data_IF_502176610229
#
_entry.id   IF_502176610229
#
_cell.length_a   1.000
_cell.length_b   1.000
_cell.length_c   1.000
_cell.angle_alpha   90.00
_cell.angle_beta   90.00
_cell.angle_gamma   90.00
#
_symmetry.space_group_name_H-M   'P 1'
#
loop_
_entity.id
_entity.type
_entity.pdbx_description
1 polymer ?
#
# COMPACT_ATOMS: atom_id res chain seq x y z
N UNK A 1 -21.61 26.11 22.16
CA UNK A 1 -20.04 25.78 22.28
C UNK A 1 -20.09 25.09 20.80
N UNK A 2 -18.71 25.64 20.58
CA UNK A 2 -17.62 25.43 19.15
C UNK A 2 -17.37 24.49 18.99
N UNK A 3 -17.54 23.79 18.26
CA UNK A 3 -17.03 22.37 17.62
C UNK A 3 -15.22 22.43 17.56
N UNK A 4 -14.06 21.66 17.81
CA UNK A 4 -13.03 21.77 17.94
C UNK A 4 -12.21 22.28 19.52
N UNK A 5 -13.38 22.98 20.05
CA UNK A 5 -12.98 23.06 21.41
C UNK A 5 -12.57 21.98 22.50
N UNK A 6 -11.51 22.38 23.16
CA UNK A 6 -11.69 20.84 24.34
C UNK A 6 -12.14 21.33 25.48
N UNK A 7 -12.52 20.06 25.73
CA UNK A 7 -14.05 20.17 26.56
C UNK A 7 -13.87 19.41 27.78
N UNK A 8 -14.36 19.22 29.09
CA UNK A 8 -14.60 18.49 29.86
C UNK A 8 -15.90 18.21 29.82
N UNK A 9 -16.20 16.86 30.46
CA UNK A 9 -17.76 16.54 29.83
C UNK A 9 -18.20 16.11 31.03
N UNK A 10 -18.94 16.24 32.43
CA UNK A 10 -19.55 15.12 33.36
C UNK A 10 -20.56 14.58 32.72
N UNK A 11 -20.68 13.39 33.08
CA UNK A 11 -21.97 12.20 32.61
C UNK A 11 -21.58 11.14 33.89
N UNK A 12 -22.94 10.90 34.42
CA UNK A 12 -23.42 10.53 35.91
C UNK A 12 -21.90 10.99 36.68
N UNK A 13 -21.42 9.68 37.39
CA UNK A 13 -20.05 10.36 38.14
C UNK A 13 -18.91 10.32 37.54
N UNK A 14 -18.59 10.40 36.42
CA UNK A 14 -17.97 10.05 35.19
C UNK A 14 -17.38 11.37 34.63
N UNK A 15 -15.54 12.07 34.45
CA UNK A 15 -15.42 13.37 33.92
C UNK A 15 -14.72 12.47 32.58
N UNK A 16 -15.10 13.24 31.61
CA UNK A 16 -14.50 13.14 30.38
C UNK A 16 -13.90 14.15 29.68
N UNK A 17 -12.40 14.08 29.37
CA UNK A 17 -11.37 15.28 28.57
C UNK A 17 -11.66 15.07 27.29
N UNK A 18 -11.92 15.77 26.24
CA UNK A 18 -11.57 15.53 24.46
C UNK A 18 -11.61 16.66 24.06
N UNK A 19 -12.25 16.53 22.78
CA UNK A 19 -12.32 17.67 21.63
C UNK A 19 -13.56 17.34 21.39
N UNK A 20 -14.36 17.89 21.35
CA UNK A 20 -15.88 18.50 20.65
C UNK A 20 -15.71 17.66 19.56
N UNK A 21 -16.73 17.36 18.90
CA UNK A 21 -16.73 16.72 17.85
C UNK A 21 -18.45 17.06 17.23
N UNK A 22 -18.44 17.02 15.78
CA UNK A 22 -20.11 17.03 15.29
C UNK A 22 -20.95 16.21 15.17
N UNK A 23 -21.42 15.67 15.80
CA UNK A 23 -22.58 14.62 15.54
C UNK A 23 -23.43 14.24 14.74
N UNK A 24 -23.76 13.68 13.97
CA UNK A 24 -24.56 12.99 13.09
C UNK A 24 -26.20 13.15 14.13
N UNK A 25 -26.49 12.24 15.40
CA UNK A 25 -27.27 12.41 16.28
C UNK A 25 -26.88 13.99 17.01
N UNK A 26 -28.41 14.53 16.72
CA UNK A 26 -28.64 15.73 17.47
C UNK A 26 -28.63 15.46 19.24
N UNK A 27 -29.15 14.28 19.50
CA UNK A 27 -29.14 14.12 20.75
C UNK A 27 -27.95 13.59 21.45
N UNK A 28 -27.33 13.52 20.70
CA UNK A 28 -25.70 12.53 21.40
C UNK A 28 -23.98 14.23 21.39
N UNK A 29 -23.77 14.38 22.11
CA UNK A 29 -22.16 15.00 22.54
C UNK A 29 -21.80 13.56 21.98
N UNK A 30 -20.97 13.97 20.50
CA UNK A 30 -19.48 13.62 20.52
C UNK A 30 -18.08 13.88 20.89
N UNK A 31 -17.80 13.23 21.77
CA UNK A 31 -16.36 13.52 21.99
C UNK A 31 -15.01 12.73 21.68
N UNK A 32 -14.32 13.44 21.26
CA UNK A 32 -12.96 12.56 20.74
C UNK A 32 -11.78 12.79 21.86
N UNK A 33 -11.63 11.69 22.71
CA UNK A 33 -10.44 11.17 23.62
C UNK A 33 -9.61 11.46 23.08
N UNK A 34 -8.04 11.97 24.69
CA UNK A 34 -6.83 11.72 23.90
C UNK A 34 -6.37 10.84 23.51
N UNK A 35 -6.94 9.58 23.85
CA UNK A 35 -6.42 8.10 23.14
C UNK A 35 -6.75 7.64 22.13
N UNK A 36 -7.45 8.98 21.27
CA UNK A 36 -8.08 8.94 19.81
C UNK A 36 -9.89 8.01 19.58
N UNK A 37 -10.57 7.51 20.95
CA UNK A 37 -11.35 7.03 20.65
C UNK A 37 -12.74 8.35 20.51
N UNK A 38 -13.72 8.11 19.96
CA UNK A 38 -14.83 8.51 19.88
C UNK A 38 -16.20 8.22 21.02
N UNK A 39 -16.45 9.00 22.00
CA UNK A 39 -17.16 8.28 22.87
C UNK A 39 -18.59 9.37 22.35
N UNK A 40 -20.38 8.80 22.13
CA UNK A 40 -21.05 9.22 22.11
C UNK A 40 -21.67 9.47 23.81
N UNK A 41 -22.39 10.33 23.98
CA UNK A 41 -22.95 10.98 25.36
C UNK A 41 -24.30 11.33 24.91
N UNK A 42 -25.06 10.79 26.11
CA UNK A 42 -26.47 11.96 25.77
C UNK A 42 -26.60 13.08 26.31
N UNK A 43 -26.82 13.85 24.96
CA UNK A 43 -26.82 15.20 25.35
C UNK A 43 -27.24 16.04 26.33
N UNK A 44 -28.72 15.25 26.79
CA UNK A 44 -29.39 15.59 27.94
C UNK A 44 -29.04 15.36 29.42
N UNK A 45 -28.05 14.45 29.51
CA UNK A 45 -27.81 14.28 30.78
C UNK A 45 -25.88 14.42 30.97
N UNK A 46 -25.44 15.09 30.26
CA UNK A 46 -24.23 15.80 29.90
C UNK A 46 -24.10 16.77 30.70
N UNK A 47 -22.67 17.60 31.93
CA UNK A 47 -22.37 19.23 31.66
C UNK A 47 -21.56 19.00 31.02
N UNK A 48 -21.07 20.04 30.05
CA UNK A 48 -20.01 20.89 29.58
C UNK A 48 -19.15 21.82 30.10
N UNK A 49 -18.22 21.83 30.29
CA UNK A 49 -17.42 23.02 30.23
C UNK A 49 -15.96 23.34 29.13
N UNK A 50 -16.53 24.27 28.38
CA UNK A 50 -15.32 24.97 27.70
C UNK A 50 -13.79 25.35 28.21
N UNK A 51 -12.15 24.09 27.92
CA UNK A 51 -11.36 24.45 28.32
C UNK A 51 -10.37 25.14 27.92
N UNK A 52 -10.53 25.26 26.38
CA UNK A 52 -9.88 25.73 25.18
C UNK A 52 -10.73 25.89 24.09
N UNK A 53 -10.91 27.16 23.23
CA UNK A 53 -11.18 27.14 21.66
C UNK A 53 -9.71 26.95 21.00
N UNK A 54 -10.63 26.25 19.84
CA UNK A 54 -9.64 25.84 18.83
C UNK A 54 -8.86 27.13 18.64
N UNK A 55 -7.59 26.76 18.02
CA UNK A 55 -6.31 27.74 18.20
C UNK A 55 -5.56 27.49 17.17
N UNK A 56 -5.96 28.25 15.96
CA UNK A 56 -5.75 28.17 14.65
C UNK A 56 -4.38 29.25 13.96
N UNK A 57 -3.45 28.42 14.52
CA UNK A 57 -2.63 29.82 14.34
C UNK A 57 -1.98 29.13 13.17
N UNK A 58 -1.89 29.93 11.90
CA UNK A 58 -1.32 30.10 10.85
C UNK A 58 0.32 30.14 10.97
N UNK A 59 1.04 29.18 11.06
CA UNK A 59 2.91 29.70 11.29
C UNK A 59 2.99 29.87 9.61
N UNK A 60 3.74 30.75 9.55
CA UNK A 60 4.50 31.03 8.04
C UNK A 60 5.65 30.21 8.22
N UNK A 61 5.49 29.77 6.78
CA UNK A 61 7.50 28.68 6.45
C UNK A 61 8.16 29.52 6.46
N UNK A 62 8.77 28.69 7.59
CA UNK A 62 10.42 29.29 7.43
C UNK A 62 10.86 28.86 5.97
N UNK A 63 11.88 29.73 5.73
CA UNK A 63 12.80 29.00 4.72
C UNK A 63 13.38 28.13 4.93
N UNK A 64 13.68 27.14 3.77
CA UNK A 64 14.16 25.80 4.57
C UNK A 64 15.83 26.29 4.14
N UNK A 65 16.65 26.08 5.19
CA UNK A 65 17.91 25.80 5.56
C UNK A 65 18.25 24.25 4.97
N UNK A 66 19.31 24.63 3.70
CA UNK A 66 19.72 23.64 3.24
C UNK A 66 21.30 22.69 3.88
N UNK A 67 21.02 21.59 4.27
CA UNK A 67 22.30 21.34 5.03
C UNK A 67 23.03 20.13 3.73
N UNK A 68 24.35 20.89 3.62
CA UNK A 68 24.87 20.61 2.68
C UNK A 68 25.58 18.79 3.13
N UNK A 69 25.29 18.16 3.76
CA UNK A 69 25.53 17.34 4.45
C UNK A 69 24.74 16.33 4.52
N UNK A 70 23.46 16.69 4.42
CA UNK A 70 22.48 15.16 4.71
C UNK A 70 22.17 15.10 3.46
N UNK A 71 21.76 14.07 2.88
CA UNK A 71 21.28 13.68 1.64
C UNK A 71 19.88 14.19 1.57
N UNK A 72 19.52 14.41 -0.19
CA UNK A 72 19.03 14.82 -0.61
C UNK A 72 17.62 13.74 -0.69
N UNK A 73 16.26 13.84 -0.12
CA UNK A 73 14.86 12.44 -0.45
C UNK A 73 13.71 13.71 -0.73
N UNK A 74 13.37 12.96 -1.90
CA UNK A 74 11.90 13.73 -2.54
C UNK A 74 10.74 12.63 -1.75
N UNK A 75 9.99 13.32 -0.88
CA UNK A 75 8.67 12.88 -0.37
C UNK A 75 7.51 13.06 -1.87
N UNK A 76 6.74 12.03 -2.36
CA UNK A 76 5.82 12.06 -3.43
C UNK A 76 4.53 11.49 -2.23
N UNK A 77 3.27 12.63 -1.95
CA UNK A 77 2.02 12.47 -1.79
C UNK A 77 1.05 11.89 -2.42
N UNK A 78 0.42 11.02 -2.17
CA UNK A 78 -0.66 10.44 -2.94
C UNK A 78 -2.16 10.41 -2.03
N UNK A 79 -1.89 11.12 -1.07
CA UNK A 79 -3.24 11.27 -0.08
C UNK A 79 -3.08 10.09 1.04
N UNK A 80 -4.14 9.72 1.76
CA UNK A 80 -4.21 8.39 2.37
C UNK A 80 -3.89 8.92 3.62
N UNK A 81 -4.32 8.15 4.52
CA UNK A 81 -4.46 7.79 6.21
C UNK A 81 -3.43 8.99 6.99
N UNK A 82 -2.33 8.74 6.07
CA UNK A 82 -0.95 9.50 7.04
C UNK A 82 -0.58 10.84 6.73
N UNK A 83 -1.30 11.44 5.86
CA UNK A 83 -1.57 13.05 5.35
C UNK A 83 -3.25 13.61 5.83
N UNK A 84 -4.27 12.42 6.27
CA UNK A 84 -5.13 13.11 6.55
C UNK A 84 -5.26 13.50 8.00
N UNK A 85 -6.20 13.93 8.46
CA UNK A 85 -6.70 14.88 9.64
C UNK A 85 -8.27 14.51 10.01
N UNK A 86 -8.79 14.15 11.02
CA UNK A 86 -10.28 14.35 11.52
C UNK A 86 -10.63 15.78 11.02
N UNK A 87 -11.97 15.36 10.60
CA UNK A 87 -12.67 16.75 10.57
C UNK A 87 -13.37 16.83 11.56
N UNK A 88 -12.97 17.62 12.61
CA UNK A 88 -14.16 17.58 13.69
C UNK A 88 -15.41 18.30 14.22
N UNK A 89 -15.64 18.15 12.43
CA UNK A 89 -17.32 18.55 12.64
C UNK A 89 -18.24 17.26 12.16
N UNK A 90 -17.38 16.53 11.42
CA UNK A 90 -18.03 15.22 10.91
C UNK A 90 -17.57 13.89 12.00
N UNK A 91 -16.75 13.96 12.53
CA UNK A 91 -15.93 13.30 12.85
C UNK A 91 -14.98 11.84 12.35
N UNK A 92 -15.14 12.48 10.41
CA UNK A 92 -15.20 11.76 9.52
C UNK A 92 -13.12 12.17 9.58
N UNK A 93 -12.23 11.26 8.91
CA UNK A 93 -11.25 11.29 8.52
C UNK A 93 -11.09 11.47 6.96
N UNK A 94 -10.64 13.04 6.66
CA UNK A 94 -10.41 13.58 5.68
C UNK A 94 -9.06 13.55 4.53
N UNK A 95 -8.87 13.11 3.69
CA UNK A 95 -7.52 13.64 2.79
C UNK A 95 -7.36 14.92 2.39
N UNK A 96 -6.80 15.36 4.03
CA UNK A 96 -6.88 17.28 3.50
C UNK A 96 -5.24 17.79 4.20
N UNK A 97 -4.41 17.17 4.48
CA UNK A 97 -3.01 17.42 5.28
C UNK A 97 -2.80 17.55 4.24
N UNK A 98 -1.25 19.07 3.92
CA UNK A 98 -0.13 18.80 3.31
C UNK A 98 0.79 17.81 4.03
N UNK A 99 1.50 17.67 3.11
CA UNK A 99 2.61 16.50 3.76
C UNK A 99 3.42 17.58 4.49
N UNK A 100 4.03 18.91 3.88
CA UNK A 100 4.53 19.97 4.96
C UNK A 100 4.15 20.28 6.32
N UNK A 101 3.07 19.92 6.61
CA UNK A 101 2.25 19.78 8.20
C UNK A 101 2.40 18.49 8.69
N UNK A 102 2.78 17.13 8.09
CA UNK A 102 3.22 16.42 8.35
C UNK A 102 4.89 16.36 9.40
N UNK A 103 5.09 17.26 8.20
CA UNK A 103 6.76 17.48 8.23
C UNK A 103 6.98 17.93 9.73
N UNK A 104 5.70 19.30 9.82
CA UNK A 104 6.40 20.22 11.33
C UNK A 104 5.87 19.31 12.78
N UNK A 105 4.99 18.28 12.10
CA UNK A 105 4.97 17.31 13.52
C UNK A 105 5.98 16.07 13.70
N UNK A 106 6.98 16.26 12.76
CA UNK A 106 8.47 15.40 13.10
C UNK A 106 9.95 16.05 12.99
N UNK A 107 9.68 17.05 14.12
CA UNK A 107 10.86 17.69 14.03
C UNK A 107 12.51 17.00 13.69
N UNK A 108 12.12 15.62 14.43
CA UNK A 108 13.57 14.29 13.80
C UNK A 108 13.51 14.63 12.72
N UNK A 109 13.01 14.65 11.88
CA UNK A 109 13.05 14.26 10.12
C UNK A 109 14.19 15.34 9.41
N UNK A 110 14.46 16.79 10.09
CA UNK A 110 15.37 17.80 9.51
C UNK A 110 16.76 16.99 9.59
N UNK A 111 17.12 16.32 10.45
CA UNK A 111 18.51 15.35 10.52
C UNK A 111 18.92 14.14 10.40
N UNK A 112 17.74 13.52 9.12
CA UNK A 112 17.89 12.65 8.23
C UNK A 112 18.42 12.33 7.29
N UNK A 113 17.84 13.83 6.62
CA UNK A 113 17.50 14.22 5.05
C UNK A 113 17.35 15.70 4.50
N UNK A 114 17.80 16.67 4.12
CA UNK A 114 17.26 17.68 3.89
C UNK A 114 15.68 16.89 2.75
N UNK A 115 14.59 17.35 2.87
CA UNK A 115 13.88 16.91 2.44
C UNK A 115 13.07 17.83 0.86
N UNK A 116 12.79 17.43 0.02
CA UNK A 116 11.82 18.10 -1.46
C UNK A 116 10.68 17.41 -0.74
N UNK A 117 9.03 17.85 -0.99
CA UNK A 117 8.13 17.70 -1.29
C UNK A 117 7.01 17.65 -2.46
N UNK A 118 6.27 16.84 -2.86
CA UNK A 118 5.87 16.77 -4.21
C UNK A 118 4.29 15.95 -3.84
N UNK A 119 3.32 16.79 -4.11
CA UNK A 119 1.74 16.40 -3.86
C UNK A 119 1.30 16.03 -5.49
N UNK A 120 0.99 14.75 -5.80
CA UNK A 120 0.50 14.09 -7.21
C UNK A 120 -0.99 13.99 -6.90
N UNK A 121 -1.65 13.55 -6.11
CA UNK A 121 -3.01 13.13 -5.50
C UNK A 121 -3.32 13.59 -4.30
N UNK A 122 -4.47 13.31 -4.26
CA UNK A 122 -4.90 13.66 -2.76
C UNK A 122 -6.16 12.87 -2.68
N UNK A 123 -6.26 11.64 -2.92
CA UNK A 123 -7.16 10.55 -2.78
C UNK A 123 -7.32 9.23 -1.58
N UNK A 124 -8.42 8.86 -1.33
CA UNK A 124 -8.07 7.23 -0.38
C UNK A 124 -7.70 6.21 -1.50
N UNK A 125 -7.17 5.49 -0.98
CA UNK A 125 -6.29 4.24 -1.51
C UNK A 125 -7.27 2.95 -2.85
N UNK A 126 -8.79 3.03 -2.09
CA UNK A 126 -9.66 2.56 -2.69
C UNK A 126 -9.85 3.49 -3.94
N UNK A 127 -9.85 4.40 -4.45
CA UNK A 127 -10.25 5.55 -5.40
C UNK A 127 -9.22 5.20 -5.99
N UNK A 128 -8.07 4.75 -6.24
CA UNK A 128 -6.52 5.12 -7.09
C UNK A 128 -7.35 3.96 -8.21
N UNK A 129 -6.91 4.27 -9.62
CA UNK A 129 -7.24 3.81 -10.90
C UNK A 129 -5.97 3.34 -10.81
N UNK A 130 -6.14 2.91 -12.38
CA UNK A 130 -4.48 2.16 -12.81
C UNK A 130 -3.71 3.25 -13.85
N UNK A 131 -4.90 4.11 -14.18
CA UNK A 131 -4.30 5.82 -14.43
C UNK A 131 -3.41 6.33 -13.47
N UNK A 132 -3.77 6.25 -12.08
CA UNK A 132 -3.13 7.13 -10.97
C UNK A 132 -1.64 5.97 -10.77
N UNK A 133 -1.72 4.61 -10.94
CA UNK A 133 -0.08 4.32 -11.19
C UNK A 133 0.49 4.79 -12.11
N UNK A 134 0.04 5.09 -13.05
CA UNK A 134 1.19 5.94 -14.45
C UNK A 134 1.69 7.03 -14.12
N UNK A 135 0.93 7.93 -13.32
CA UNK A 135 1.16 9.54 -12.46
C UNK A 135 2.12 8.90 -11.24
N UNK A 136 1.96 8.15 -10.43
CA UNK A 136 2.78 7.72 -9.28
C UNK A 136 3.88 7.30 -10.34
N UNK A 137 4.00 6.60 -11.26
CA UNK A 137 5.32 6.09 -11.85
C UNK A 137 5.94 7.05 -12.57
N UNK A 138 5.44 8.13 -13.07
CA UNK A 138 6.15 8.94 -13.66
C UNK A 138 6.64 9.83 -12.67
N UNK A 139 5.95 10.22 -11.86
CA UNK A 139 6.66 11.50 -10.75
C UNK A 139 7.79 11.31 -10.11
N UNK A 140 7.61 9.25 -9.37
CA UNK A 140 8.67 9.26 -8.74
C UNK A 140 9.83 8.67 -9.92
N UNK A 141 9.73 8.20 -11.04
CA UNK A 141 11.10 8.43 -12.40
C UNK A 141 11.63 9.66 -12.53
N UNK A 142 10.99 10.55 -12.81
CA UNK A 142 11.64 12.47 -12.63
C UNK A 142 12.91 12.47 -11.46
N UNK A 143 12.09 11.63 -10.36
CA UNK A 143 12.97 12.40 -8.98
C UNK A 143 13.84 11.00 -9.02
N UNK A 144 13.76 10.00 -8.52
CA UNK A 144 14.86 8.76 -8.67
C UNK A 144 16.04 8.98 -9.95
N UNK A 145 15.58 9.32 -11.04
CA UNK A 145 16.54 10.11 -12.42
C UNK A 145 17.58 11.17 -12.19
N UNK A 146 17.39 11.97 -10.74
CA UNK A 146 18.15 12.93 -10.58
C UNK A 146 19.10 12.32 -9.53
N UNK A 147 20.48 13.26 -10.48
CA UNK A 147 21.75 13.11 -9.80
C UNK A 147 21.77 13.23 -8.29
N UNK A 148 21.21 14.39 -7.62
CA UNK A 148 21.67 15.26 -6.33
C UNK A 148 20.11 14.05 -5.56
N UNK A 149 19.73 13.27 -5.72
CA UNK A 149 18.18 12.68 -5.53
C UNK A 149 18.77 10.99 -4.69
N UNK A 150 19.14 11.01 -3.60
CA UNK A 150 19.57 10.04 -2.90
C UNK A 150 18.40 8.40 -3.31
N UNK A 151 16.95 9.04 -2.49
CA UNK A 151 16.09 8.01 -2.70
C UNK A 151 14.44 9.00 -2.87
N UNK A 152 13.59 8.53 -2.84
CA UNK A 152 11.88 8.28 -2.95
C UNK A 152 11.38 8.07 -2.00
N UNK A 153 10.53 8.47 -1.27
CA UNK A 153 9.52 8.34 -0.45
C UNK A 153 8.02 8.62 -0.82
N UNK A 154 7.23 7.45 -1.06
CA UNK A 154 6.18 7.54 -1.77
C UNK A 154 4.38 7.78 -0.26
N UNK A 155 4.34 8.38 0.21
CA UNK A 155 3.09 8.38 1.19
C UNK A 155 2.25 8.00 0.19
N UNK A 156 1.45 7.07 0.73
CA UNK A 156 -0.12 6.31 0.37
C UNK A 156 -1.07 5.70 1.50
N UNK A 157 -1.86 5.79 0.62
CA UNK A 157 -3.11 5.17 1.80
C UNK A 157 -3.23 3.51 1.74
N UNK A 158 -3.18 2.92 2.51
CA UNK A 158 -2.84 1.32 3.38
C UNK A 158 -3.93 0.44 2.55
N UNK A 159 -4.81 0.57 1.94
CA UNK A 159 -5.52 -0.47 1.95
C UNK A 159 -5.01 -1.15 0.09
N UNK A 160 -5.01 -0.36 -0.59
CA UNK A 160 -4.59 -0.75 -2.01
C UNK A 160 -2.82 -0.22 -1.92
N UNK A 161 -2.14 -0.22 -1.12
CA UNK A 161 -0.70 0.49 -1.20
C UNK A 161 0.32 -0.86 -1.71
N UNK A 162 0.09 -2.11 -1.47
CA UNK A 162 0.33 -3.35 -1.97
C UNK A 162 0.15 -3.78 -3.62
N UNK A 163 -0.41 -2.90 -4.18
CA UNK A 163 -1.21 -2.76 -5.36
C UNK A 163 -0.25 -2.07 -5.99
N UNK A 164 0.07 -0.64 -5.41
CA UNK A 164 0.76 0.36 -6.27
C UNK A 164 2.68 0.26 -5.90
N UNK A 165 2.69 -0.47 -4.78
CA UNK A 165 4.09 -0.62 -4.76
C UNK A 165 4.09 -1.96 -5.80
N UNK A 166 3.34 -2.64 -6.18
CA UNK A 166 3.63 -3.81 -7.15
C UNK A 166 3.74 -2.80 -8.24
N UNK A 167 3.10 -1.89 -8.52
CA UNK A 167 2.73 -1.51 -10.10
C UNK A 167 4.07 -0.70 -10.29
N UNK A 168 5.01 -0.08 -9.35
CA UNK A 168 6.08 1.00 -9.96
C UNK A 168 7.11 -0.18 -9.44
N UNK A 169 7.52 -1.47 -8.97
CA UNK A 169 7.88 -2.76 -9.07
C UNK A 169 7.98 -3.10 -10.80
N UNK A 170 7.31 -3.19 -11.24
CA UNK A 170 7.26 -3.56 -12.99
C UNK A 170 7.15 -2.21 -13.66
N UNK A 171 6.97 -0.95 -13.27
CA UNK A 171 7.10 0.34 -14.26
C UNK A 171 8.89 0.70 -13.88
N UNK A 172 8.79 1.10 -13.04
CA UNK A 172 10.41 1.29 -12.90
C UNK A 172 11.94 -0.01 -13.01
N UNK A 173 12.24 0.17 -14.46
CA UNK A 173 13.35 -1.31 -14.78
C UNK A 173 14.55 -0.65 -14.23
N UNK A 174 15.71 -1.19 -13.66
CA UNK A 174 16.59 -1.05 -13.74
C UNK A 174 16.67 0.00 -12.54
N UNK A 175 16.45 0.13 -11.76
CA UNK A 175 15.90 0.87 -10.67
C UNK A 175 17.47 1.24 -9.18
N UNK A 176 18.01 2.02 -9.60
CA UNK A 176 19.35 2.27 -9.20
C UNK A 176 19.63 2.89 -7.51
N UNK A 177 18.34 3.01 -7.21
CA UNK A 177 18.06 3.65 -5.88
C UNK A 177 16.72 3.36 -5.64
N UNK A 178 16.74 3.51 -4.26
CA UNK A 178 15.40 3.23 -3.35
C UNK A 178 14.07 3.89 -3.70
N UNK A 179 13.41 3.20 -3.85
CA UNK A 179 11.36 3.70 -3.94
C UNK A 179 10.60 3.15 -2.65
N UNK A 180 10.52 3.95 -1.51
CA UNK A 180 10.10 3.30 -0.38
C UNK A 180 8.34 3.71 0.12
N UNK A 181 7.57 2.60 -0.05
CA UNK A 181 5.98 3.40 0.01
C UNK A 181 5.42 3.26 1.75
N UNK A 182 5.21 4.11 2.31
CA UNK A 182 4.93 4.15 3.91
C UNK A 182 3.41 4.83 3.53
N UNK A 183 3.17 4.05 5.12
CA UNK A 183 1.20 4.64 5.49
C UNK A 183 1.14 4.81 6.38
N UNK A 184 -0.15 5.28 7.49
CA UNK A 184 -0.88 5.10 8.52
C UNK A 184 -2.15 4.66 8.25
N UNK A 185 -2.06 3.59 9.73
CA UNK A 185 -2.85 3.18 10.15
C UNK A 185 -4.15 4.34 10.36
N UNK A 186 -3.80 4.96 11.47
CA UNK A 186 -4.15 5.94 11.70
C UNK A 186 -3.59 7.31 11.77
N UNK A 187 -4.83 8.45 11.60
CA UNK A 187 -4.63 9.53 11.44
C UNK A 187 -3.70 10.55 12.27
N UNK A 188 -3.13 11.24 11.55
CA UNK A 188 -1.92 12.24 12.08
C UNK A 188 -2.47 12.78 13.36
N UNK A 189 -3.44 12.58 13.97
CA UNK A 189 -4.24 13.90 14.88
C UNK A 189 -4.52 12.73 16.16
N UNK A 190 -4.61 11.32 15.97
CA UNK A 190 -4.29 10.29 16.84
C UNK A 190 -2.99 10.16 17.75
N UNK A 191 -2.71 9.92 19.37
CA UNK A 191 -2.15 9.29 20.16
C UNK A 191 -1.50 8.31 19.86
N UNK A 192 -2.06 7.17 18.97
CA UNK A 192 -1.24 6.09 18.69
C UNK A 192 -1.18 6.42 16.87
N UNK A 193 -0.69 7.41 16.49
CA UNK A 193 -0.41 7.30 15.34
C UNK A 193 0.98 7.09 14.95
N UNK A 194 0.99 5.88 13.88
CA UNK A 194 1.66 5.04 13.41
C UNK A 194 2.40 5.38 12.13
N UNK A 195 2.22 6.83 11.11
CA UNK A 195 2.63 7.30 10.36
C UNK A 195 4.12 7.85 10.87
N UNK A 196 3.89 7.96 11.77
CA UNK A 196 5.44 8.50 11.79
C UNK A 196 6.83 8.12 11.95
N UNK A 197 6.65 6.49 13.05
CA UNK A 197 7.95 5.80 12.69
C UNK A 197 8.14 5.69 11.14
N UNK A 198 7.09 4.99 10.27
CA UNK A 198 7.55 4.28 9.22
C UNK A 198 7.40 5.71 8.61
N UNK A 199 7.42 6.84 8.28
CA UNK A 199 8.20 7.89 8.24
C UNK A 199 9.32 7.70 7.72
N UNK A 200 10.02 8.11 9.40
CA UNK A 200 11.32 8.06 9.87
C UNK A 200 12.01 7.15 9.46
N UNK A 201 11.58 5.47 9.43
CA UNK A 201 12.21 4.51 9.11
C UNK A 201 12.31 4.29 7.60
N UNK A 202 11.28 5.10 6.61
CA UNK A 202 11.25 5.09 5.37
C UNK A 202 12.23 6.05 4.65
N UNK A 203 12.40 7.20 5.36
CA UNK A 203 13.51 8.26 4.92
C UNK A 203 15.10 7.34 5.54
N UNK A 204 15.40 7.10 6.57
CA UNK A 204 16.17 5.82 6.77
C UNK A 204 16.91 4.77 5.85
N UNK A 205 15.62 4.38 5.38
CA UNK A 205 15.37 3.08 3.97
C UNK A 205 16.01 3.73 2.54
N UNK A 206 15.08 5.42 2.63
CA UNK A 206 14.64 5.64 1.41
C UNK A 206 16.42 6.17 1.01
N UNK A 207 17.74 6.06 1.94
CA UNK A 207 19.10 7.22 1.70
C UNK A 207 19.90 5.50 2.24
N UNK A 208 19.56 4.31 2.19
CA UNK A 208 20.33 3.31 2.65
C UNK A 208 21.06 2.42 0.98
N UNK A 209 21.59 1.57 0.89
CA UNK A 209 21.90 0.99 -0.84
C UNK A 209 20.71 0.12 -0.82
N UNK A 210 19.64 -0.17 -0.65
CA UNK A 210 18.75 -0.82 -0.92
C UNK A 210 18.05 -0.48 -2.42
N UNK A 211 18.08 -0.91 -2.82
CA UNK A 211 17.65 -0.24 -4.52
C UNK A 211 16.23 -0.72 -5.70
N UNK A 212 15.57 -1.18 -4.07
CA UNK A 212 14.24 -1.47 -4.95
C UNK A 212 13.42 -0.56 -4.93
N UNK A 213 11.53 -1.56 -5.21
CA UNK A 213 10.44 -0.66 -4.54
C UNK A 213 10.24 -1.87 -3.40
N UNK A 214 10.05 -0.95 -2.14
CA UNK A 214 9.75 -1.30 -1.21
C UNK A 214 8.51 -0.57 -0.20
N UNK A 215 8.17 -1.45 0.82
CA UNK A 215 7.41 -1.22 1.98
C UNK A 215 7.97 -1.03 3.20
N UNK A 216 7.71 -0.11 3.83
CA UNK A 216 8.29 0.54 5.36
C UNK A 216 6.99 0.53 6.02
N UNK A 217 6.81 -0.13 6.76
CA UNK A 217 5.63 -0.44 8.02
C UNK A 217 6.11 -0.85 8.86
N UNK A 218 5.29 -0.75 10.24
CA UNK A 218 5.49 -0.93 11.58
C UNK A 218 5.56 -2.77 11.39
N UNK A 219 6.34 -3.29 12.25
CA UNK A 219 6.68 -4.87 12.28
C UNK A 219 6.24 -5.24 13.58
N UNK A 220 5.84 -4.34 14.77
CA UNK A 220 5.16 -5.20 15.70
C UNK A 220 3.87 -4.12 16.19
N UNK A 221 3.02 -4.57 16.87
CA UNK A 221 2.17 -3.74 17.79
C UNK A 221 2.67 -2.23 18.49
N UNK A 222 4.08 -2.25 18.70
CA UNK A 222 4.54 -1.55 19.35
C UNK A 222 5.51 -0.52 18.25
N UNK A 223 5.93 0.59 18.52
CA UNK A 223 6.72 1.45 17.99
C UNK A 223 8.12 1.09 18.13
N UNK A 224 9.21 -0.12 18.01
CA UNK A 224 9.97 -0.99 17.74
C UNK A 224 10.86 -0.89 16.83
N UNK A 225 10.61 -1.32 16.11
CA UNK A 225 10.75 -0.99 14.48
C UNK A 225 9.86 -1.09 13.53
N UNK A 226 10.49 -1.05 12.07
CA UNK A 226 9.37 -1.30 10.84
C UNK A 226 10.05 -2.63 9.98
N UNK A 227 9.26 -3.16 9.47
CA UNK A 227 9.72 -4.19 8.20
C UNK A 227 10.17 -3.36 7.11
N UNK A 228 11.30 -4.17 6.44
CA UNK A 228 11.36 -3.62 5.03
C UNK A 228 11.29 -4.55 4.22
N UNK A 229 9.61 -4.73 3.50
CA UNK A 229 9.36 -5.31 2.58
C UNK A 229 9.71 -4.89 1.24
N UNK A 230 9.76 -6.25 0.42
CA UNK A 230 9.89 -5.93 -1.36
C UNK A 230 8.31 -5.49 -1.53
N UNK A 231 7.87 -4.65 -2.32
CA UNK A 231 7.21 -4.10 -2.67
C UNK A 231 5.92 -4.90 -3.87
N UNK A 232 6.24 -6.24 -4.03
CA UNK A 232 5.76 -7.03 -4.98
C UNK A 232 5.28 -8.13 -3.98
N UNK A 233 5.86 -8.57 -2.83
CA UNK A 233 5.94 -9.78 -1.96
C UNK A 233 5.34 -9.46 -0.53
N UNK A 234 4.37 -8.40 -0.89
CA UNK A 234 3.61 -7.79 0.64
C UNK A 234 2.07 -7.63 0.82
N UNK A 235 1.58 -7.83 1.45
CA UNK A 235 0.30 -7.43 2.06
C UNK A 235 -0.41 -7.48 3.21
N UNK A 236 -1.46 -6.23 3.19
CA UNK A 236 -2.04 -5.77 4.39
C UNK A 236 -2.91 -7.24 4.80
N UNK A 237 -2.53 -7.52 5.66
CA UNK A 237 -3.28 -8.76 6.74
C UNK A 237 -3.58 -8.43 7.60
N UNK A 238 -4.38 -7.19 7.92
CA UNK A 238 -4.87 -6.95 8.84
C UNK A 238 -6.03 -5.24 8.78
N UNK A 239 -7.34 -5.55 9.02
CA UNK A 239 -7.86 -4.05 8.51
C UNK A 239 -7.16 -3.26 9.10
N UNK A 240 -6.96 -2.56 10.29
CA UNK A 240 -6.38 -1.74 11.35
C UNK A 240 -5.37 -1.80 12.12
N UNK A 241 -4.72 -3.01 11.83
CA UNK A 241 -3.53 -3.17 13.04
C UNK A 241 -2.19 -2.00 12.43
N UNK A 242 -1.47 -2.00 13.61
CA UNK A 242 -0.23 -0.89 12.92
C UNK A 242 0.65 -1.85 11.87
N UNK A 243 1.21 -3.30 12.69
CA UNK A 243 2.07 -4.08 11.82
C UNK A 243 1.05 -5.16 10.82
N UNK A 244 0.22 -4.53 10.00
CA UNK A 244 -0.82 -5.36 8.98
C UNK A 244 0.12 -5.82 7.77
N UNK A 245 1.08 -4.90 7.59
CA UNK A 245 1.99 -5.46 6.29
C UNK A 245 2.76 -6.37 6.44
N UNK A 246 2.43 -7.50 6.04
CA UNK A 246 3.51 -8.94 6.39
C UNK A 246 4.13 -9.39 4.97
N UNK A 247 5.52 -9.59 5.06
CA UNK A 247 5.74 -10.47 4.10
C UNK A 247 5.20 -11.64 3.54
N UNK A 248 4.62 -12.19 1.98
CA UNK A 248 4.29 -13.07 1.50
C UNK A 248 4.78 -13.86 0.88
N UNK A 249 5.52 -15.64 1.43
CA UNK A 249 6.28 -16.40 0.48
C UNK A 249 7.80 -15.91 0.35
N UNK A 250 8.12 -15.07 1.45
CA UNK A 250 9.51 -14.59 1.78
C UNK A 250 9.56 -14.54 3.33
N UNK A 251 10.49 -13.67 3.49
CA UNK A 251 11.49 -12.90 4.98
C UNK A 251 11.18 -11.95 4.56
N UNK A 252 11.21 -10.62 5.54
CA UNK A 252 11.29 -9.01 5.00
C UNK A 252 12.80 -9.25 4.37
N UNK A 253 13.07 -8.01 3.57
CA UNK A 253 14.51 -7.43 3.52
C UNK A 253 14.92 -7.24 4.36
N UNK A 254 14.92 -6.24 5.62
CA UNK A 254 15.61 -6.03 6.79
C UNK A 254 14.54 -5.09 7.80
N UNK A 255 14.95 -5.41 8.97
CA UNK A 255 14.52 -4.49 10.22
C UNK A 255 15.14 -2.99 10.06
N UNK A 256 14.23 -2.13 10.34
CA UNK A 256 14.73 -0.78 10.69
C UNK A 256 14.25 -0.03 11.88
N UNK A 257 15.45 0.35 12.49
CA UNK A 257 15.06 1.03 13.71
C UNK A 257 14.90 2.44 13.29
N UNK A 258 14.02 3.45 14.44
CA UNK A 258 13.83 5.35 14.98
C UNK A 258 15.22 5.49 14.54
N UNK A 259 16.70 4.81 14.89
CA UNK A 259 17.66 5.50 14.95
C UNK A 259 18.67 5.55 13.45
N UNK A 260 17.89 4.81 12.67
CA UNK A 260 18.19 4.15 11.23
C UNK A 260 19.21 3.05 11.22
N UNK A 261 19.37 2.15 12.46
CA UNK A 261 19.94 1.10 12.65
C UNK A 261 18.97 -0.12 11.65
N UNK A 262 19.44 -0.66 10.29
CA UNK A 262 19.14 -1.92 9.25
C UNK A 262 19.50 -2.69 9.93
N UNK A 263 19.01 -3.68 9.74
CA UNK A 263 19.09 -5.44 10.62
C UNK A 263 18.91 -5.68 8.94
N UNK A 264 19.45 -6.72 7.92
CA UNK A 264 19.23 -7.11 6.59
C UNK A 264 19.07 -8.70 6.93
N UNK A 265 18.36 -9.26 6.34
CA UNK A 265 17.47 -10.53 6.80
C UNK A 265 17.60 -11.44 5.44
N UNK A 266 17.46 -10.65 4.32
CA UNK A 266 17.25 -11.28 3.21
C UNK A 266 18.23 -10.46 1.67
N UNK A 267 18.55 -11.36 0.49
CA UNK A 267 19.06 -10.29 -0.46
C UNK A 267 18.35 -9.73 -0.96
N UNK A 268 19.39 -8.21 -1.48
CA UNK A 268 18.54 -7.53 -2.02
C UNK A 268 19.33 -6.92 -3.80
N UNK A 269 18.60 -5.90 -4.06
CA UNK A 269 19.23 -5.33 -5.36
C UNK A 269 20.04 -4.36 -4.94
N UNK A 270 21.41 -4.06 -4.86
CA UNK A 270 22.58 -3.10 -4.44
C UNK A 270 22.11 -1.58 -5.29
N UNK A 271 22.45 -0.23 -5.02
CA UNK A 271 22.44 0.98 -5.42
C UNK A 271 23.44 0.84 -6.61
N UNK A 272 23.27 1.70 -7.42
CA UNK A 272 23.76 1.56 -8.61
C UNK A 272 23.50 2.88 -9.36
N UNK A 273 24.47 3.56 -10.34
CA UNK A 273 24.75 4.81 -10.92
C UNK A 273 23.71 4.80 -12.55
N UNK A 274 23.15 3.65 -12.52
CA UNK A 274 22.80 3.53 -13.91
C UNK A 274 21.12 4.38 -14.23
N UNK A 275 20.74 4.95 -15.20
CA UNK A 275 19.80 5.04 -14.94
C UNK A 275 18.32 4.20 -15.07
N UNK A 276 17.20 4.28 -14.67
CA UNK A 276 16.09 3.68 -14.76
C UNK A 276 15.38 3.83 -15.69
N UNK A 277 14.56 2.76 -15.96
CA UNK A 277 13.95 2.91 -17.59
C UNK A 277 12.66 2.42 -17.19
N UNK A 278 11.37 3.60 -17.22
CA UNK A 278 10.34 3.65 -17.08
C UNK A 278 9.36 2.91 -18.17
N UNK A 279 8.31 2.22 -18.13
CA UNK A 279 7.41 1.15 -18.54
C UNK A 279 6.28 1.65 -17.74
N UNK A 280 5.86 2.98 -18.04
CA UNK A 280 4.08 2.91 -17.07
C UNK A 280 2.87 2.90 -17.01
N UNK A 281 2.76 2.35 -18.39
CA UNK A 281 1.85 1.89 -19.25
C UNK A 281 0.84 0.31 -17.97
N UNK A 282 0.00 1.04 -17.96
CA UNK A 282 -0.91 -0.33 -17.42
C UNK A 282 -2.62 -0.53 -18.52
N UNK A 283 -2.88 -1.23 -18.57
CA UNK A 283 -4.45 -2.05 -19.19
C UNK A 283 -5.55 -1.73 -18.16
N UNK A 284 -6.23 -1.78 -18.23
CA UNK A 284 -7.88 -1.76 -17.79
C UNK A 284 -8.25 -2.99 -17.61
N UNK A 285 -8.20 -3.22 -19.15
CA UNK A 285 -9.28 -4.62 -19.70
C UNK A 285 -8.58 -6.03 -18.80
N UNK A 286 -7.77 -6.40 -17.63
CA UNK A 286 -7.73 -6.98 -16.84
C UNK A 286 -8.24 -7.41 -15.66
N UNK A 287 -9.03 -8.59 -15.41
CA UNK A 287 -9.97 -9.21 -14.12
C UNK A 287 -8.84 -9.72 -12.75
N UNK A 288 -8.99 -9.57 -11.91
CA UNK A 288 -8.87 -10.60 -10.44
C UNK A 288 -10.08 -11.02 -9.98
N UNK A 289 -10.33 -12.44 -10.57
CA UNK A 289 -11.55 -13.22 -9.77
C UNK A 289 -11.33 -14.40 -9.07
N UNK A 290 -11.82 -13.69 -7.35
CA UNK A 290 -11.82 -15.31 -6.38
C UNK A 290 -12.75 -15.71 -6.83
N UNK A 291 -12.57 -17.32 -6.88
CA UNK A 291 -13.51 -18.22 -7.03
C UNK A 291 -14.00 -18.40 -5.95
N UNK A 292 -15.29 -19.03 -5.78
CA UNK A 292 -16.19 -19.40 -5.12
C UNK A 292 -16.80 -20.79 -5.17
N UNK A 293 -17.24 -21.61 -4.52
CA UNK A 293 -18.27 -22.23 -4.58
C UNK A 293 -20.10 -22.21 -5.27
N UNK A 294 -20.27 -22.29 -5.95
CA UNK A 294 -21.41 -21.88 -6.94
C UNK A 294 -21.28 -20.22 -7.82
N UNK A 295 -20.06 -19.91 -8.12
CA UNK A 295 -19.79 -18.86 -9.06
C UNK A 295 -20.64 -19.03 -10.17
N UNK A 296 -21.32 -17.93 -10.72
CA UNK A 296 -22.31 -18.23 -11.77
C UNK A 296 -20.79 -18.35 -13.13
N UNK A 297 -21.56 -19.31 -14.54
CA UNK A 297 -20.68 -19.01 -15.71
C UNK A 297 -20.26 -17.72 -15.82
N UNK A 298 -22.05 -17.03 -15.74
CA UNK A 298 -22.34 -15.88 -16.89
C UNK A 298 -20.87 -14.98 -16.95
N UNK A 299 -20.36 -14.74 -15.59
CA UNK A 299 -19.24 -13.74 -15.19
C UNK A 299 -18.32 -13.71 -16.29
N UNK A 300 -17.51 -14.51 -17.02
CA UNK A 300 -16.96 -15.41 -18.27
C UNK A 300 -17.32 -15.07 -19.17
N UNK A 301 -18.65 -15.29 -19.31
CA UNK A 301 -19.04 -14.49 -20.57
C UNK A 301 -19.47 -12.38 -20.46
N UNK A 302 -19.14 -12.43 -19.79
CA UNK A 302 -19.31 -10.89 -19.51
C UNK A 302 -17.90 -10.23 -19.96
N UNK A 303 -16.46 -11.08 -19.33
CA UNK A 303 -15.61 -10.99 -19.35
C UNK A 303 -14.99 -10.71 -20.97
N UNK A 304 -15.29 -12.04 -21.73
CA UNK A 304 -15.50 -12.15 -23.74
C UNK A 304 -16.15 -10.71 -24.17
N UNK A 305 -17.44 -10.81 -24.08
CA UNK A 305 -18.37 -9.37 -24.30
C UNK A 305 -17.47 -8.30 -24.24
N UNK A 306 -16.70 -8.06 -22.79
CA UNK A 306 -16.59 -6.56 -22.85
C UNK A 306 -14.91 -6.81 -23.31
N UNK A 307 -14.56 -7.78 -23.64
CA UNK A 307 -13.15 -7.44 -24.51
C UNK A 307 -11.98 -7.47 -23.42
N UNK A 308 -12.37 -8.37 -22.31
CA UNK A 308 -11.57 -8.07 -21.49
C UNK A 308 -10.07 -8.87 -22.49
N UNK A 309 -8.49 -8.79 -21.96
CA UNK A 309 -7.72 -9.38 -22.54
C UNK A 309 -6.54 -10.05 -21.87
N UNK A 310 -7.13 -9.88 -20.12
CA UNK A 310 -6.79 -10.95 -19.39
C UNK A 310 -7.54 -11.28 -18.06
N UNK A 311 -7.26 -12.38 -17.48
CA UNK A 311 -8.05 -12.82 -15.85
C UNK A 311 -6.75 -13.38 -14.87
N UNK A 312 -6.72 -12.84 -13.81
CA UNK A 312 -6.06 -13.60 -12.79
C UNK A 312 -7.13 -14.76 -12.30
N UNK A 313 -6.98 -15.81 -11.93
CA UNK A 313 -8.23 -16.25 -10.90
C UNK A 313 -7.39 -16.90 -9.81
N UNK A 314 -7.96 -16.21 -8.45
CA UNK A 314 -7.71 -17.01 -7.17
C UNK A 314 -8.32 -18.21 -7.36
N UNK A 315 -7.64 -19.34 -7.18
CA UNK A 315 -8.59 -20.45 -7.01
C UNK A 315 -7.87 -21.38 -5.36
N UNK A 316 -8.97 -22.10 -5.51
CA UNK A 316 -8.50 -23.03 -4.11
C UNK A 316 -7.63 -24.00 -4.04
N UNK A 317 -6.82 -23.55 -2.44
CA UNK A 317 -5.46 -24.40 -2.72
C UNK A 317 -4.16 -24.48 -3.82
N UNK A 318 -4.09 -25.73 -4.04
CA UNK A 318 -3.23 -25.69 -5.36
C UNK A 318 -3.27 -25.13 -7.21
N UNK A 319 -4.42 -24.37 -6.87
CA UNK A 319 -4.94 -23.17 -7.65
C UNK A 319 -6.08 -24.37 -8.67
N UNK A 320 -6.98 -24.31 -7.79
CA UNK A 320 -8.41 -25.16 -8.39
C UNK A 320 -9.64 -24.48 -8.35
N UNK A 321 -10.24 -25.15 -9.56
CA UNK A 321 -11.73 -24.41 -9.88
C UNK A 321 -13.14 -25.47 -9.91
N UNK A 322 -13.85 -25.52 -9.87
CA UNK A 322 -14.92 -26.29 -10.38
C UNK A 322 -14.89 -26.47 -11.65
N UNK A 323 -14.67 -28.13 -12.05
CA UNK A 323 -14.61 -28.78 -13.81
C UNK A 323 -15.74 -28.12 -14.34
N UNK A 324 -17.16 -27.15 -14.01
CA UNK A 324 -18.01 -26.85 -15.11
C UNK A 324 -17.43 -25.33 -15.75
N UNK A 325 -16.64 -25.11 -15.00
CA UNK A 325 -15.89 -23.54 -15.45
C UNK A 325 -14.49 -23.88 -16.74
N UNK A 326 -14.12 -24.72 -16.79
CA UNK A 326 -13.32 -25.13 -17.81
C UNK A 326 -13.58 -24.89 -19.46
N UNK A 327 -14.87 -25.32 -20.04
CA UNK A 327 -15.44 -24.98 -21.23
C UNK A 327 -15.10 -23.34 -21.26
N UNK A 328 -15.59 -22.73 -20.37
CA UNK A 328 -15.71 -21.24 -20.72
C UNK A 328 -14.25 -20.48 -20.46
N UNK A 329 -13.54 -20.89 -19.90
CA UNK A 329 -12.19 -20.55 -19.45
C UNK A 329 -11.18 -21.20 -20.82
N UNK A 330 -11.44 -22.31 -21.55
CA UNK A 330 -10.93 -22.63 -23.30
C UNK A 330 -11.56 -21.50 -23.39
N UNK A 331 -12.62 -21.64 -24.16
CA UNK A 331 -13.79 -20.32 -24.68
C UNK A 331 -12.52 -18.89 -25.09
N UNK A 332 -12.32 -18.34 -24.19
CA UNK A 332 -11.89 -17.23 -23.43
C UNK A 332 -10.15 -17.33 -24.05
N UNK A 333 -9.46 -18.27 -23.91
CA UNK A 333 -7.75 -18.46 -24.16
C UNK A 333 -7.60 -18.83 -25.29
N UNK A 334 -8.91 -19.39 -26.64
CA UNK A 334 -8.90 -19.92 -27.46
C UNK A 334 -9.28 -18.04 -28.53
N UNK A 335 -10.21 -17.09 -27.67
CA UNK A 335 -10.13 -15.57 -28.21
C UNK A 335 -9.57 -15.00 -27.92
N UNK A 336 -8.07 -15.40 -27.25
CA UNK A 336 -7.02 -14.80 -27.23
C UNK A 336 -6.56 -13.92 -25.83
N UNK A 337 -7.78 -14.06 -24.50
CA UNK A 337 -7.56 -13.91 -23.23
C UNK A 337 -6.14 -14.54 -22.70
N UNK A 338 -5.93 -13.91 -21.78
CA UNK A 338 -4.43 -14.84 -21.15
C UNK A 338 -5.25 -14.85 -19.74
N UNK A 339 -5.17 -16.23 -19.45
CA UNK A 339 -5.80 -16.78 -18.32
C UNK A 339 -4.33 -17.29 -17.39
N UNK A 340 -4.13 -16.27 -16.15
CA UNK A 340 -3.36 -16.75 -15.30
C UNK A 340 -4.30 -16.89 -13.54
N UNK A 341 -3.63 -18.61 -12.97
CA UNK A 341 -3.71 -18.87 -11.68
C UNK A 341 -3.06 -18.84 -10.57
N UNK A 342 -3.72 -17.83 -9.89
CA UNK A 342 -3.16 -17.82 -8.51
C UNK A 342 -4.06 -18.61 -7.01
N UNK A 343 -3.06 -18.57 -5.89
CA UNK A 343 -3.76 -19.12 -5.05
C UNK A 343 -4.69 -17.85 -4.15
N UNK A 344 -5.70 -18.69 -3.40
CA UNK A 344 -6.81 -17.75 -2.99
C UNK A 344 -5.98 -17.73 -1.24
N UNK A 345 -5.47 -19.27 -0.89
CA UNK A 345 -4.50 -19.39 0.55
C UNK A 345 -2.75 -17.98 -0.25
N UNK A 346 -2.90 -17.20 1.08
CA UNK A 346 -1.55 -16.05 1.21
C UNK A 346 -0.49 -16.60 0.87
N UNK A 347 -0.54 -18.04 1.33
CA UNK A 347 1.02 -18.47 1.67
C UNK A 347 0.90 -19.93 0.53
N UNK A 348 1.94 -20.23 -0.27
CA UNK A 348 2.07 -21.41 -1.13
C UNK A 348 2.49 -21.40 -2.07
N UNK A 349 2.77 -22.10 -3.34
CA UNK A 349 2.29 -22.07 -4.68
C UNK A 349 1.35 -23.42 -5.32
N UNK A 350 0.89 -22.22 -6.24
CA UNK A 350 -0.31 -22.85 -7.39
C UNK A 350 0.72 -24.44 -8.17
N UNK A 351 0.10 -25.26 -8.10
CA UNK A 351 1.07 -26.49 -9.01
C UNK A 351 -0.89 -27.37 -9.61
N UNK A 352 0.20 -27.17 -11.43
CA UNK A 352 -1.17 -28.44 -11.76
C UNK A 352 -1.10 -29.86 -11.66
N UNK A 353 0.15 -30.21 -11.67
CA UNK A 353 0.27 -31.49 -11.34
C UNK A 353 0.07 -32.49 -10.86
N UNK A 354 -0.47 -32.14 -9.46
CA UNK A 354 -1.17 -33.08 -8.52
C UNK A 354 -2.10 -33.94 -8.43
N UNK A 355 -3.13 -32.30 -8.60
CA UNK A 355 -4.46 -33.13 -9.32
C UNK A 355 -4.93 -33.49 -10.68
N UNK A 356 -5.67 -34.52 -11.16
CA UNK A 356 -6.03 -34.27 -12.59
C UNK A 356 -6.73 -32.84 -13.08
N UNK A 357 -7.66 -32.10 -12.03
CA UNK A 357 -8.67 -31.41 -12.59
C UNK A 357 -7.57 -29.85 -12.47
N UNK A 358 -6.21 -29.81 -11.60
CA UNK A 358 -5.33 -28.77 -12.28
C UNK A 358 -4.62 -29.17 -13.72
N UNK A 359 -4.36 -30.61 -13.84
CA UNK A 359 -3.78 -30.81 -15.30
C UNK A 359 -4.36 -30.71 -16.59
N UNK A 360 -6.06 -30.36 -16.23
CA UNK A 360 -7.14 -30.33 -17.12
C UNK A 360 -6.97 -28.68 -17.28
N UNK A 361 -6.88 -27.99 -16.77
CA UNK A 361 -6.58 -26.43 -16.71
C UNK A 361 -5.47 -26.31 -17.19
N UNK A 362 -4.23 -26.89 -16.89
CA UNK A 362 -2.88 -26.22 -17.63
C UNK A 362 -2.94 -26.91 -19.14
N UNK A 363 -3.52 -27.81 -19.59
CA UNK A 363 -4.01 -28.57 -20.81
C UNK A 363 -4.62 -27.36 -21.57
N UNK A 364 -5.46 -27.00 -20.96
CA UNK A 364 -6.57 -25.68 -22.00
C UNK A 364 -5.77 -25.01 -21.22
N UNK A 365 -4.81 -24.17 -21.64
CA UNK A 365 -3.84 -23.38 -21.74
C UNK A 365 -3.96 -22.33 -20.38
N UNK A 366 -4.92 -22.45 -18.69
CA UNK A 366 -4.40 -21.65 -18.21
C UNK A 366 -2.85 -21.34 -17.58
N UNK A 367 -2.09 -20.65 -16.75
CA UNK A 367 -1.24 -20.51 -16.39
C UNK A 367 -0.75 -20.34 -15.45
N UNK A 368 -0.33 -21.41 -14.70
CA UNK A 368 0.20 -21.42 -13.40
C UNK A 368 1.15 -20.23 -13.49
N UNK A 369 0.92 -19.70 -11.65
CA UNK A 369 1.63 -18.07 -11.50
C UNK A 369 2.27 -18.71 -10.26
N UNK A 370 3.02 -19.85 -9.75
CA UNK A 370 3.43 -20.77 -8.91
C UNK A 370 3.10 -19.43 -7.10
N UNK A 371 4.09 -19.37 -6.70
CA UNK A 371 3.62 -18.14 -5.29
C UNK A 371 3.45 -17.26 -5.39
N UNK A 372 3.29 -16.56 -6.50
CA UNK A 372 2.83 -15.05 -7.17
C UNK A 372 1.64 -14.56 -6.60
N UNK A 373 1.62 -13.45 -5.79
CA UNK A 373 0.88 -13.27 -5.18
C UNK A 373 -0.22 -12.43 -6.08
N UNK A 374 -1.64 -12.91 -5.78
CA UNK A 374 -3.17 -12.19 -6.44
C UNK A 374 -2.75 -11.30 -7.46
N UNK A 375 -2.65 -10.22 -6.37
CA UNK A 375 -2.68 -8.71 -6.55
C UNK A 375 -1.68 -8.53 -7.44
N UNK A 376 -0.41 -9.16 -6.79
CA UNK A 376 0.92 -8.84 -7.97
C UNK A 376 0.46 -9.27 -9.13
N UNK A 377 0.49 -10.52 -9.35
CA UNK A 377 -0.45 -10.79 -10.55
C UNK A 377 -0.95 -10.66 -11.40
N UNK A 378 -2.43 -9.69 -10.85
CA UNK A 378 -3.18 -8.37 -11.68
C UNK A 378 -2.52 -7.82 -11.93
N UNK A 379 -1.71 -7.02 -11.04
CA UNK A 379 -0.75 -5.60 -11.65
C UNK A 379 0.13 -6.15 -12.80
N UNK A 380 0.95 -7.16 -12.38
CA UNK A 380 1.93 -7.31 -13.71
C UNK A 380 1.26 -7.48 -15.38
N UNK A 381 0.12 -8.64 -14.81
CA UNK A 381 -0.93 -8.73 -15.82
C UNK A 381 -1.16 -7.39 -17.14
N UNK A 382 -1.72 -6.47 -15.76
CA UNK A 382 -2.28 -5.15 -16.54
C UNK A 382 -1.11 -4.49 -17.45
N UNK A 383 -0.05 -4.85 -16.83
CA UNK A 383 1.77 -3.84 -17.14
C UNK A 383 1.64 -4.42 -18.41
N UNK A 384 2.12 -6.22 -18.25
CA UNK A 384 2.82 -6.79 -19.37
C UNK A 384 1.35 -6.64 -20.70
N UNK A 385 0.05 -6.55 -20.58
CA UNK A 385 -0.52 -6.23 -21.68
C UNK A 385 -0.80 -5.19 -22.38
N UNK A 386 -0.02 -4.31 -21.36
CA UNK A 386 0.23 -2.65 -21.80
C UNK A 386 1.17 -2.20 -22.63
N UNK A 387 2.58 -3.07 -22.48
CA UNK A 387 3.41 -2.82 -22.80
C UNK A 387 4.72 -3.77 -23.85
N UNK A 388 3.82 -4.94 -24.17
CA UNK A 388 4.34 -6.62 -24.64
C UNK A 388 3.68 -6.40 -25.80
N UNK A 389 3.93 -7.47 -26.88
CA UNK A 389 2.99 -7.88 -27.78
C UNK A 389 2.47 -8.98 -27.21
N UNK A 390 0.95 -9.36 -28.06
CA UNK A 390 0.00 -10.59 -27.24
C UNK A 390 1.32 -11.66 -27.62
N UNK A 391 1.62 -12.12 -28.07
CA UNK A 391 2.44 -13.55 -27.95
C UNK A 391 3.54 -13.61 -27.54
N UNK A 392 3.85 -12.13 -26.59
CA UNK A 392 4.84 -12.70 -25.51
C UNK A 392 4.40 -12.59 -23.91
N UNK A 393 3.00 -12.22 -24.10
CA UNK A 393 2.35 -11.90 -22.80
C UNK A 393 2.75 -13.06 -21.74
N UNK A 394 2.64 -14.52 -22.42
CA UNK A 394 2.79 -15.76 -21.50
C UNK A 394 3.83 -15.90 -20.86
N UNK A 395 5.11 -15.55 -21.88
CA UNK A 395 6.74 -15.21 -21.03
C UNK A 395 7.05 -14.52 -20.31
N UNK A 396 6.40 -13.42 -20.29
CA UNK A 396 6.56 -12.23 -19.62
C UNK A 396 5.79 -12.45 -18.39
N UNK A 397 4.80 -13.01 -18.27
CA UNK A 397 4.16 -13.54 -16.97
C UNK A 397 5.39 -14.24 -16.29
N UNK A 398 5.83 -15.15 -16.91
CA UNK A 398 6.52 -16.65 -16.33
C UNK A 398 7.84 -16.12 -15.60
N UNK A 399 8.49 -14.84 -16.21
CA UNK A 399 10.01 -13.95 -16.68
C UNK A 399 9.41 -13.50 -15.15
N UNK A 400 10.56 -14.20 -14.13
CA UNK A 400 10.81 -13.10 -12.83
C UNK A 400 11.57 -11.68 -13.08
N UNK A 401 10.97 -11.01 -13.18
CA UNK A 401 11.35 -9.63 -13.59
C UNK A 401 11.77 -8.64 -12.40
N UNK A 402 11.11 -9.05 -11.32
CA UNK A 402 11.30 -8.02 -10.24
C UNK A 402 11.50 -8.85 -8.84
N UNK A 403 11.71 -9.67 -8.47
CA UNK A 403 12.10 -10.82 -7.72
C UNK A 403 10.35 -11.38 -7.71
N UNK A 404 9.64 -11.40 -8.08
CA UNK A 404 8.16 -11.69 -7.39
C UNK A 404 7.76 -12.85 -7.73
N UNK A 405 8.68 -14.03 -7.94
CA UNK A 405 8.50 -15.41 -7.54
C UNK A 405 10.13 -15.59 -6.73
N UNK A 406 9.78 -16.34 -5.58
CA UNK A 406 10.90 -17.40 -4.97
C UNK A 406 11.23 -18.28 -5.79
N UNK A 407 12.32 -18.75 -5.45
CA UNK A 407 13.16 -19.82 -6.22
C UNK A 407 12.83 -21.19 -5.63
N UNK A 408 12.74 -20.76 -4.29
CA UNK A 408 12.01 -22.02 -3.02
C UNK A 408 11.28 -21.17 -2.34
N UNK A 409 10.53 -22.74 -1.54
CA UNK A 409 9.72 -22.23 -0.38
C UNK A 409 10.21 -22.64 0.72
N UNK A 410 10.93 -21.95 1.58
CA UNK A 410 11.61 -21.89 3.08
C UNK A 410 10.78 -22.09 4.18
N UNK A 411 10.16 -22.78 5.51
CA UNK A 411 9.84 -22.77 6.54
C UNK A 411 9.71 -22.11 7.32
N UNK A 412 10.58 -20.75 7.06
CA UNK A 412 10.68 -19.45 7.95
C UNK A 412 9.55 -18.41 6.58
N UNK A 413 9.06 -18.49 5.27
CA UNK A 413 8.20 -17.75 4.67
C UNK A 413 6.69 -17.99 5.22
N UNK A 414 6.62 -18.88 6.43
CA UNK A 414 4.68 -18.98 6.43
C UNK A 414 4.69 -18.06 7.85
N UNK A 415 3.96 -17.51 7.71
CA UNK A 415 3.48 -16.54 9.16
C UNK A 415 4.39 -15.61 9.81
N UNK A 416 5.23 -15.39 9.02
CA UNK A 416 6.53 -13.95 9.21
C UNK A 416 6.11 -12.74 10.41
#
# INVERSE_FOLDING_TARGET
MEYGSKVKVSYESNEFYGTLVESSDQKIILLKLESGYNIGLPKSKVKISTISKPNYVIKKSSEKKINSSLPNITIISTGGTIASEVDYKTGAVTPVTKTSKLLEKLPEIKNIANINTIEILSKFSEDLSVEDWTDISNAVYKEVSKDNVRGVVVTHGTDTLHYSSAALSFSLQNLGKPVVFVGGQRSSDRGSFDGGLNLICGLHVAKSDIAEVLTVMHGSSDDNFCLVNRGNKVKKMHTTRRDSFRPINTVPIAKVYKDGKIEIHSEYNLRHSNKPKLMQKFDEKVALIKYYPGMDLKLFDFLNKNKYKGIIIEGTGLGHIHSKLLNKISELIKSGVFVGMTSQANYGSVNPYVYSSGRNLFNHGVTYLEDMLPETAYVKLSWVIANFDSAEIKQKMKQNISREYSEASHPNDFLY
#
